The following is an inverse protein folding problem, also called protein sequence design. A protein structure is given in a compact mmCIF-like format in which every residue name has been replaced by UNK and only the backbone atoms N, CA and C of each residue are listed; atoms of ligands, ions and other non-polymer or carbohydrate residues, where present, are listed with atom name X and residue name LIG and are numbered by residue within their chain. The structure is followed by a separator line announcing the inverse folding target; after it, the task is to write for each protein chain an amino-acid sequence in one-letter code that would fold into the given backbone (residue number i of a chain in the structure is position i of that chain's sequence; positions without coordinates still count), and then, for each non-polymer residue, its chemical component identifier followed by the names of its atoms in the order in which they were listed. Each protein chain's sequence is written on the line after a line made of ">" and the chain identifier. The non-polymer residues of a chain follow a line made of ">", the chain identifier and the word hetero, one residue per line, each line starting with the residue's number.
data_IF_368534254580
#
_entry.id   IF_368534254580
#
_cell.length_a   1.000
_cell.length_b   1.000
_cell.length_c   1.000
_cell.angle_alpha   90.00
_cell.angle_beta   90.00
_cell.angle_gamma   90.00
#
_symmetry.space_group_name_H-M   'P 1'
#
loop_
_entity.id
_entity.type
_entity.pdbx_description
1 polymer ?
#
# COMPACT_ATOMS: atom_id res chain seq x y z
N UNK A 1 52.34 -55.40 -21.70
CA UNK A 1 51.75 -55.07 -20.67
C UNK A 1 52.12 -53.59 -21.16
N UNK A 2 50.81 -52.75 -20.15
CA UNK A 2 50.92 -51.50 -21.27
C UNK A 2 50.24 -51.20 -22.48
N UNK A 3 48.75 -51.40 -22.63
CA UNK A 3 47.78 -50.50 -22.85
C UNK A 3 46.52 -49.94 -22.14
N UNK A 4 45.90 -48.76 -22.44
CA UNK A 4 44.81 -48.50 -21.29
C UNK A 4 45.39 -47.41 -20.65
N UNK A 5 45.11 -46.20 -21.08
CA UNK A 5 44.69 -45.20 -20.37
C UNK A 5 45.01 -44.12 -21.17
N UNK A 6 43.60 -44.01 -21.76
CA UNK A 6 43.44 -42.14 -22.00
C UNK A 6 42.07 -42.43 -22.19
N UNK A 7 41.36 -41.38 -22.33
CA UNK A 7 39.53 -40.60 -22.12
C UNK A 7 39.42 -40.99 -20.31
N UNK A 8 39.70 -40.09 -19.73
CA UNK A 8 38.51 -39.39 -18.41
C UNK A 8 38.73 -38.28 -18.15
N UNK A 9 38.77 -37.16 -19.29
CA UNK A 9 38.98 -35.53 -18.66
C UNK A 9 37.96 -34.73 -19.82
N UNK A 10 37.16 -34.95 -19.69
CA UNK A 10 36.19 -34.01 -20.48
C UNK A 10 34.61 -33.71 -20.27
N UNK A 11 34.56 -33.60 -18.83
CA UNK A 11 32.69 -33.77 -18.53
C UNK A 11 32.68 -32.54 -17.35
N UNK A 12 33.80 -31.86 -16.98
CA UNK A 12 33.92 -31.17 -15.52
C UNK A 12 33.13 -30.02 -15.80
N UNK A 13 33.64 -29.05 -17.20
CA UNK A 13 33.43 -27.70 -17.68
C UNK A 13 32.39 -27.42 -17.75
N UNK A 14 31.26 -27.65 -17.50
CA UNK A 14 29.78 -27.45 -18.32
C UNK A 14 28.49 -27.74 -16.88
N UNK A 15 29.02 -27.86 -15.87
CA UNK A 15 28.03 -28.19 -14.58
C UNK A 15 28.15 -26.59 -14.21
N UNK A 16 29.62 -25.92 -13.93
CA UNK A 16 29.84 -24.70 -13.00
C UNK A 16 28.93 -23.04 -13.46
N UNK A 17 28.74 -22.74 -15.15
CA UNK A 17 28.11 -22.41 -15.66
C UNK A 17 26.35 -22.12 -15.31
N UNK A 18 25.91 -23.26 -15.59
CA UNK A 18 24.45 -23.58 -15.19
C UNK A 18 24.19 -23.57 -14.07
N UNK A 19 24.88 -23.98 -12.83
CA UNK A 19 24.62 -23.83 -11.47
C UNK A 19 24.61 -22.38 -10.79
N UNK A 20 25.80 -21.15 -11.55
CA UNK A 20 25.73 -20.10 -11.36
C UNK A 20 24.56 -19.38 -12.17
N UNK A 21 24.47 -19.74 -13.33
CA UNK A 21 23.34 -19.16 -14.09
C UNK A 21 21.85 -19.32 -12.80
N UNK A 22 21.66 -20.11 -12.38
CA UNK A 22 20.13 -20.66 -11.58
C UNK A 22 20.78 -19.65 -10.57
N UNK A 23 21.39 -19.56 -10.01
CA UNK A 23 21.42 -18.71 -8.62
C UNK A 23 21.32 -17.52 -8.89
N UNK A 24 22.30 -16.66 -10.28
CA UNK A 24 21.67 -15.36 -10.31
C UNK A 24 20.30 -15.49 -10.65
N UNK A 25 19.22 -16.15 -11.43
CA UNK A 25 18.52 -15.98 -11.59
C UNK A 25 17.00 -16.01 -10.26
N UNK A 26 17.55 -16.72 -9.73
CA UNK A 26 17.07 -16.69 -8.07
C UNK A 26 16.98 -15.66 -7.24
N UNK A 27 18.85 -15.11 -6.97
CA UNK A 27 18.25 -13.98 -6.47
C UNK A 27 18.33 -12.40 -7.22
N UNK A 28 17.87 -12.56 -8.63
CA UNK A 28 16.85 -11.46 -9.42
C UNK A 28 15.35 -11.71 -9.58
N UNK A 29 15.00 -12.74 -9.30
CA UNK A 29 13.26 -13.33 -8.60
C UNK A 29 13.08 -12.80 -7.55
N UNK A 30 14.12 -13.23 -6.23
CA UNK A 30 13.79 -12.48 -5.03
C UNK A 30 14.08 -11.15 -4.96
N UNK A 31 14.99 -10.78 -5.74
CA UNK A 31 14.90 -9.42 -5.95
C UNK A 31 13.69 -8.58 -6.23
N UNK A 32 12.70 -9.16 -6.92
CA UNK A 32 11.66 -8.81 -7.43
C UNK A 32 10.46 -9.07 -6.40
N UNK A 33 10.87 -10.21 -6.20
CA UNK A 33 9.45 -10.74 -4.88
C UNK A 33 9.49 -10.32 -3.74
N UNK A 34 10.70 -9.39 -3.14
CA UNK A 34 11.45 -8.37 -2.09
C UNK A 34 10.52 -7.18 -2.33
N UNK A 35 10.26 -6.79 -3.92
CA UNK A 35 9.80 -5.35 -3.97
C UNK A 35 8.07 -5.63 -4.04
N UNK A 36 7.78 -7.11 -4.90
CA UNK A 36 6.72 -6.90 -4.98
C UNK A 36 5.52 -6.95 -3.43
N UNK A 37 6.45 -8.03 -2.45
CA UNK A 37 5.93 -8.01 -1.43
C UNK A 37 6.06 -6.41 -0.35
N UNK A 38 6.53 -5.29 -0.78
CA UNK A 38 6.81 -4.33 -0.22
C UNK A 38 7.58 -4.56 1.25
N UNK A 39 8.70 -5.17 1.00
CA UNK A 39 9.55 -5.70 2.27
C UNK A 39 10.13 -3.82 2.72
N UNK A 40 10.69 -3.70 1.82
CA UNK A 40 11.15 -1.98 1.85
C UNK A 40 10.57 -0.95 2.49
N UNK A 41 9.26 -0.83 2.23
CA UNK A 41 8.43 -0.22 3.03
C UNK A 41 8.60 0.10 4.28
N UNK A 42 8.52 -1.28 5.48
CA UNK A 42 8.77 -1.69 6.44
C UNK A 42 9.24 -1.59 7.53
N UNK A 43 10.79 -2.33 6.23
CA UNK A 43 12.07 -2.39 6.86
C UNK A 43 13.16 -1.17 6.31
N UNK A 44 12.44 -0.06 6.47
CA UNK A 44 13.46 0.59 6.29
C UNK A 44 13.34 2.04 6.94
N UNK A 45 13.63 2.59 7.68
CA UNK A 45 13.74 3.94 8.59
C UNK A 45 13.80 5.00 8.14
N UNK A 46 13.02 6.82 7.60
CA UNK A 46 13.26 7.45 6.69
C UNK A 46 14.89 7.80 6.99
N UNK A 47 15.48 7.86 5.67
CA UNK A 47 16.90 8.38 5.74
C UNK A 47 18.19 7.19 6.31
N UNK A 48 17.17 5.89 6.38
CA UNK A 48 18.27 5.13 6.83
C UNK A 48 18.60 4.73 5.53
N UNK A 49 19.74 2.74 5.94
CA UNK A 49 19.74 2.06 5.03
C UNK A 49 18.51 1.21 4.73
N UNK A 50 18.65 0.88 3.40
CA UNK A 50 17.84 -0.34 3.14
C UNK A 50 17.73 -1.40 3.74
N UNK A 51 16.54 -1.84 4.59
CA UNK A 51 16.08 -3.48 5.53
C UNK A 51 16.68 -3.28 6.45
N UNK A 52 17.54 -2.35 7.01
CA UNK A 52 18.36 -1.95 7.89
C UNK A 52 17.05 -1.60 9.27
N UNK A 53 15.64 -1.72 9.39
CA UNK A 53 14.60 -1.67 9.96
C UNK A 53 14.37 -0.24 10.74
N UNK A 54 13.71 0.20 11.73
CA UNK A 54 13.49 1.35 12.02
C UNK A 54 12.45 2.06 12.19
N UNK A 55 11.45 1.49 10.82
CA UNK A 55 10.05 2.34 11.11
C UNK A 55 9.22 2.33 11.91
N UNK A 56 8.80 3.45 12.15
CA UNK A 56 7.77 3.42 13.49
C UNK A 56 6.79 3.08 12.68
N UNK A 57 5.64 2.13 12.97
CA UNK A 57 4.06 1.66 12.80
C UNK A 57 3.36 2.08 14.02
N UNK A 58 2.43 3.62 14.00
CA UNK A 58 1.73 3.56 14.96
C UNK A 58 0.63 2.86 14.57
N UNK A 59 0.39 2.44 15.79
CA UNK A 59 -1.09 1.79 16.19
C UNK A 59 -1.62 2.37 17.43
N UNK A 60 -3.16 2.16 17.41
CA UNK A 60 -3.89 2.44 18.56
C UNK A 60 -3.13 1.19 20.01
N UNK A 61 -2.31 0.23 19.53
CA UNK A 61 -2.31 -0.49 20.44
C UNK A 61 -0.35 -0.27 21.36
N UNK A 62 0.11 0.76 20.86
CA UNK A 62 1.47 1.35 20.80
C UNK A 62 1.97 1.22 19.20
N UNK A 63 3.67 1.83 19.28
CA UNK A 63 4.65 1.57 17.92
C UNK A 63 4.82 0.12 17.98
N UNK A 64 4.85 -0.01 16.90
CA UNK A 64 5.53 -1.26 16.74
C UNK A 64 6.38 -0.74 15.74
N UNK A 65 7.98 -1.08 15.30
CA UNK A 65 9.28 -1.25 15.00
C UNK A 65 9.73 -1.96 13.85
N UNK A 66 9.68 -1.85 12.72
CA UNK A 66 10.18 -2.33 11.37
C UNK A 66 11.79 -2.83 11.66
N UNK A 67 11.69 -4.11 12.00
CA UNK A 67 13.27 -5.24 12.20
C UNK A 67 14.12 -4.87 11.36
N UNK A 68 15.61 -5.20 11.47
CA UNK A 68 16.50 -4.89 10.66
C UNK A 68 16.60 -6.47 9.85
N UNK A 69 16.11 -6.77 8.58
CA UNK A 69 16.02 -7.85 7.86
C UNK A 69 17.34 -7.73 6.68
N UNK A 70 18.86 -7.12 7.09
CA UNK A 70 19.95 -8.03 6.41
C UNK A 70 20.76 -8.66 6.79
N UNK A 71 21.53 -9.18 6.16
CA UNK A 71 22.33 -10.56 6.71
C UNK A 71 22.94 -10.24 8.02
N UNK A 72 23.00 -8.91 8.53
CA UNK A 72 23.40 -9.11 9.69
C UNK A 72 23.44 -10.32 10.77
N UNK A 73 24.64 -10.61 11.29
CA UNK A 73 23.97 -11.71 12.55
C UNK A 73 23.91 -11.66 13.70
N UNK A 74 24.37 -10.78 13.99
CA UNK A 74 23.80 -9.96 15.51
C UNK A 74 22.54 -9.42 15.85
N UNK A 75 22.07 -8.47 14.65
CA UNK A 75 20.85 -7.27 14.76
C UNK A 75 20.22 -7.76 13.56
N UNK A 76 20.79 -8.39 12.64
CA UNK A 76 19.77 -8.93 10.80
C UNK A 76 19.08 -10.63 10.89
N UNK A 77 18.80 -11.04 10.34
CA UNK A 77 18.48 -12.16 9.81
C UNK A 77 19.64 -13.27 9.43
N UNK A 78 20.78 -13.11 9.32
CA UNK A 78 22.08 -13.65 8.75
C UNK A 78 22.06 -14.85 9.87
N UNK A 79 21.98 -15.14 10.68
CA UNK A 79 21.78 -16.63 11.30
C UNK A 79 20.48 -17.60 10.72
N UNK A 80 18.71 -16.53 10.29
CA UNK A 80 18.49 -17.66 9.46
C UNK A 80 18.63 -18.78 8.97
N UNK A 81 17.92 -19.79 8.79
CA UNK A 81 18.24 -20.73 7.56
C UNK A 81 16.96 -20.15 6.93
N UNK A 82 16.39 -21.08 5.85
CA UNK A 82 15.24 -20.99 4.65
C UNK A 82 14.00 -21.42 5.36
N UNK A 83 14.22 -22.75 6.14
CA UNK A 83 12.85 -23.23 7.04
C UNK A 83 12.44 -22.27 8.01
N UNK A 84 13.28 -21.37 8.99
CA UNK A 84 13.19 -20.55 9.64
C UNK A 84 12.52 -18.97 9.24
N UNK A 85 13.10 -18.52 8.13
CA UNK A 85 12.57 -17.62 7.43
C UNK A 85 11.35 -17.65 6.84
N UNK A 86 11.31 -18.57 6.00
CA UNK A 86 9.74 -19.32 5.84
C UNK A 86 8.76 -19.53 7.09
N UNK A 87 8.67 -20.04 7.98
CA UNK A 87 8.14 -19.79 9.31
C UNK A 87 7.75 -18.51 9.77
N UNK A 88 8.85 -17.19 9.53
CA UNK A 88 8.70 -16.18 10.15
C UNK A 88 7.76 -15.36 9.22
N UNK A 89 7.87 -15.66 7.84
CA UNK A 89 7.20 -15.03 7.00
C UNK A 89 5.75 -15.64 6.97
N UNK A 90 5.55 -16.83 6.91
CA UNK A 90 4.28 -17.55 6.84
C UNK A 90 3.64 -17.78 8.46
N UNK A 91 4.02 -18.07 8.91
CA UNK A 91 3.53 -18.60 10.63
C UNK A 91 3.49 -17.26 11.79
N UNK A 92 3.84 -16.29 11.55
CA UNK A 92 4.84 -15.00 12.04
C UNK A 92 5.56 -15.75 13.36
N UNK A 93 6.73 -16.62 13.54
CA UNK A 93 7.55 -17.80 14.17
C UNK A 93 8.70 -17.26 13.89
N UNK A 94 9.41 -16.43 14.72
CA UNK A 94 10.64 -15.65 14.59
C UNK A 94 11.47 -17.30 14.97
N UNK A 95 12.96 -16.98 14.93
CA UNK A 95 14.00 -17.90 14.76
C UNK A 95 14.30 -18.19 16.25
N UNK A 96 13.81 -17.00 17.32
CA UNK A 96 13.97 -17.16 18.76
C UNK A 96 12.81 -17.77 19.35
N UNK A 97 12.23 -18.45 18.52
CA UNK A 97 10.84 -19.10 18.98
C UNK A 97 9.54 -17.94 19.34
N UNK A 98 9.95 -16.83 19.28
CA UNK A 98 8.85 -15.84 19.94
C UNK A 98 8.04 -15.19 18.25
N UNK A 99 6.85 -14.87 19.01
CA UNK A 99 5.59 -14.98 17.68
C UNK A 99 6.13 -13.24 17.25
N UNK A 100 5.78 -12.93 16.04
CA UNK A 100 5.91 -11.29 15.47
C UNK A 100 4.33 -10.83 15.90
N UNK A 101 4.32 -9.84 15.83
CA UNK A 101 2.96 -8.97 15.70
C UNK A 101 2.71 -9.05 14.65
N UNK A 102 1.21 -8.88 14.61
CA UNK A 102 0.31 -9.16 13.38
C UNK A 102 0.20 -7.64 12.25
N UNK A 103 1.48 -7.12 12.72
CA UNK A 103 1.38 -5.76 11.81
C UNK A 103 2.83 -6.05 10.74
N UNK A 104 3.27 -7.22 11.20
CA UNK A 104 4.38 -8.10 10.02
C UNK A 104 2.59 -9.00 9.24
N UNK A 105 2.57 -8.82 8.30
CA UNK A 105 1.66 -9.77 7.42
C UNK A 105 1.53 -11.06 6.64
N UNK A 106 2.57 -11.56 7.64
CA UNK A 106 2.44 -13.17 8.11
C UNK A 106 0.89 -13.81 7.58
N UNK A 107 -0.46 -12.94 8.11
CA UNK A 107 -1.93 -13.63 7.73
C UNK A 107 -2.10 -13.38 6.45
N UNK A 108 -1.41 -13.19 5.57
CA UNK A 108 -1.63 -12.69 3.85
C UNK A 108 -0.02 -13.33 3.65
N UNK A 109 1.30 -13.53 3.83
CA UNK A 109 1.81 -14.64 3.17
C UNK A 109 1.70 -16.24 3.07
N UNK A 110 0.95 -15.96 4.37
CA UNK A 110 0.61 -17.84 5.18
C UNK A 110 0.37 -18.94 3.25
N UNK A 111 -0.01 -18.18 2.49
CA UNK A 111 -0.65 -18.64 1.06
C UNK A 111 1.01 -18.50 -0.02
N UNK A 112 1.92 -17.65 0.37
CA UNK A 112 3.07 -17.53 -0.17
C UNK A 112 3.53 -18.90 -0.32
N UNK A 113 3.84 -19.34 -1.62
CA UNK A 113 5.05 -20.61 -2.36
C UNK A 113 6.28 -20.28 -1.53
N UNK A 114 6.83 -22.17 -1.14
CA UNK A 114 7.95 -22.00 -0.75
C UNK A 114 9.08 -21.07 -1.83
N UNK A 115 8.96 -21.94 -2.85
CA UNK A 115 10.01 -21.16 -3.69
C UNK A 115 10.19 -19.87 -3.70
N UNK A 116 9.16 -18.80 -3.23
CA UNK A 116 9.09 -17.62 -3.32
C UNK A 116 9.81 -17.04 -2.12
N UNK A 117 9.57 -17.69 -1.28
CA UNK A 117 10.05 -17.10 0.16
C UNK A 117 11.82 -17.51 0.06
N UNK A 118 12.27 -18.75 -0.28
CA UNK A 118 13.40 -19.06 -0.83
C UNK A 118 14.27 -18.38 -1.77
N UNK A 119 13.38 -17.77 -2.62
CA UNK A 119 13.94 -16.57 -3.72
C UNK A 119 14.10 -15.44 -3.05
N UNK A 120 13.36 -14.66 -2.05
CA UNK A 120 13.32 -13.61 -1.16
C UNK A 120 14.84 -13.48 -0.31
N UNK A 121 14.88 -15.18 0.52
CA UNK A 121 15.75 -15.12 1.32
C UNK A 121 17.37 -14.78 0.63
N UNK A 122 16.71 -15.33 -0.33
CA UNK A 122 18.53 -15.90 -1.21
C UNK A 122 18.98 -14.33 -1.84
N UNK A 123 17.78 -13.34 -1.75
CA UNK A 123 18.55 -11.52 -2.57
C UNK A 123 18.75 -11.40 -1.53
N UNK A 124 17.78 -10.98 -0.29
CA UNK A 124 18.03 -10.38 1.62
C UNK A 124 19.66 -11.04 1.66
N UNK A 125 19.73 -12.38 1.59
CA UNK A 125 21.69 -12.94 1.75
C UNK A 125 22.76 -11.80 1.43
N UNK A 126 21.92 -11.58 0.05
CA UNK A 126 23.29 -10.47 -0.91
C UNK A 126 23.11 -8.94 -0.69
N UNK A 127 22.36 -8.25 0.23
CA UNK A 127 22.77 -6.91 0.78
C UNK A 127 23.47 -6.91 1.51
N UNK A 128 24.28 -5.46 1.63
CA UNK A 128 24.98 -5.00 2.62
C UNK A 128 24.31 -5.40 4.33
N UNK A 129 25.59 -6.44 5.12
CA UNK A 129 25.00 -6.64 6.39
C UNK A 129 25.36 -5.03 7.11
N UNK A 130 23.67 -4.60 7.85
CA UNK A 130 23.57 -3.34 8.39
C UNK A 130 23.64 -3.89 10.32
N UNK A 131 25.02 -3.13 10.69
CA UNK A 131 25.26 -3.61 12.17
C UNK A 131 24.55 -2.26 12.87
N UNK A 132 22.88 -2.72 13.20
CA UNK A 132 22.20 -1.22 13.80
C UNK A 132 21.20 -2.38 14.22
N UNK A 133 20.88 -2.33 15.50
CA UNK A 133 19.73 -2.58 16.28
C UNK A 133 18.37 -1.89 15.94
N UNK A 134 17.32 -2.59 15.84
CA UNK A 134 16.18 -1.81 15.45
C UNK A 134 15.65 -1.49 17.03
N UNK A 135 14.60 -0.40 17.14
CA UNK A 135 14.50 -0.01 18.50
C UNK A 135 12.99 -1.01 18.89
N UNK A 136 13.28 -1.00 19.91
CA UNK A 136 12.14 -2.54 20.33
C UNK A 136 10.64 -2.04 20.45
N UNK A 137 9.95 -2.62 19.89
CA UNK A 137 8.79 -2.31 19.75
C UNK A 137 8.09 -2.39 21.70
N UNK A 138 6.96 -1.49 21.76
CA UNK A 138 6.43 -1.85 23.29
C UNK A 138 4.83 -1.29 23.21
N UNK A 139 4.25 -2.12 22.95
CA UNK A 139 3.07 -1.82 23.54
C UNK A 139 2.22 -2.20 24.52
N UNK A 140 1.10 -1.28 24.73
CA UNK A 140 0.21 -1.32 26.05
C UNK A 140 -0.47 -2.86 26.20
N UNK A 141 -0.26 -3.06 27.94
CA UNK A 141 -0.75 -4.21 28.53
C UNK A 141 -2.79 -4.26 27.69
N UNK A 142 -3.17 -5.30 27.56
CA UNK A 142 -2.58 -6.66 27.40
C UNK A 142 -1.45 -7.22 26.06
N UNK A 143 -1.37 -6.61 25.16
CA UNK A 143 -0.90 -6.31 23.90
C UNK A 143 0.89 -6.60 23.75
N UNK A 144 1.39 -6.17 25.11
CA UNK A 144 2.75 -6.63 25.37
C UNK A 144 3.06 -8.11 25.77
N UNK A 145 1.67 -8.76 26.39
CA UNK A 145 2.11 -10.35 26.71
C UNK A 145 2.07 -11.34 24.80
N UNK A 146 3.22 -11.61 24.77
CA UNK A 146 3.12 -12.43 23.48
C UNK A 146 2.57 -13.98 23.61
N UNK A 147 2.31 -14.44 24.65
CA UNK A 147 1.69 -15.65 25.19
C UNK A 147 0.14 -15.30 23.97
N UNK A 148 -0.44 -14.19 24.32
CA UNK A 148 -2.03 -13.73 23.65
C UNK A 148 -1.95 -14.08 22.23
N UNK A 149 -0.46 -14.05 21.06
CA UNK A 149 -0.25 -14.01 20.00
C UNK A 149 -0.31 -15.63 19.35
N UNK A 150 -0.07 -16.44 20.52
CA UNK A 150 -0.51 -18.11 20.27
C UNK A 150 -2.08 -18.04 20.01
N UNK A 151 -2.88 -17.58 20.88
CA UNK A 151 -4.33 -17.97 21.01
C UNK A 151 -4.87 -16.64 19.13
N UNK A 152 -4.47 -15.44 19.51
CA UNK A 152 -4.38 -15.44 17.96
C UNK A 152 -4.29 -15.73 17.05
N UNK A 153 -3.28 -15.78 16.26
CA UNK A 153 -2.88 -16.88 15.22
C UNK A 153 -3.28 -18.32 14.99
N UNK A 154 -3.62 -19.12 16.78
CA UNK A 154 -4.65 -20.22 16.06
C UNK A 154 -6.07 -19.31 15.28
N UNK A 155 -6.23 -18.51 15.82
CA UNK A 155 -8.12 -18.18 15.26
C UNK A 155 -7.75 -17.08 13.61
N UNK A 156 -6.30 -16.45 13.55
CA UNK A 156 -6.86 -15.51 12.40
C UNK A 156 -5.21 -16.10 11.65
N UNK A 157 -4.41 -16.83 11.78
CA UNK A 157 -3.13 -16.78 11.34
C UNK A 157 -3.31 -17.00 9.60
N UNK A 158 -4.17 -17.95 9.44
CA UNK A 158 -4.18 -18.67 8.19
C UNK A 158 -6.08 -18.37 7.65
N UNK A 159 -6.46 -17.37 8.32
CA UNK A 159 -7.77 -16.81 8.14
C UNK A 159 -8.22 -16.38 6.34
N UNK A 160 -7.15 -15.75 6.06
CA UNK A 160 -7.59 -15.32 4.41
C UNK A 160 -7.13 -17.14 3.63
N UNK A 161 -8.70 -16.40 2.57
CA UNK A 161 -8.80 -18.01 2.13
C UNK A 161 -8.94 -17.20 0.78
N UNK A 162 -8.31 -17.84 -0.57
CA UNK A 162 -8.11 -17.17 -1.61
C UNK A 162 -9.57 -17.55 -2.62
N UNK A 163 -9.76 -16.27 -3.52
CA UNK A 163 -11.17 -16.89 -3.92
C UNK A 163 -11.08 -18.23 -5.12
N UNK A 164 -12.25 -19.18 -4.94
CA UNK A 164 -11.92 -20.07 -5.90
C UNK A 164 -11.47 -19.86 -7.75
N UNK A 165 -10.89 -20.42 -8.42
CA UNK A 165 -10.27 -19.92 -9.64
C UNK A 165 -11.08 -20.59 -11.02
N UNK A 166 -11.77 -21.01 -10.45
CA UNK A 166 -12.99 -21.80 -11.98
C UNK A 166 -13.50 -21.28 -12.72
N UNK A 167 -13.17 -20.86 -13.64
CA UNK A 167 -13.37 -20.07 -14.85
C UNK A 167 -12.93 -18.83 -15.13
N UNK A 168 -11.83 -18.05 -13.96
CA UNK A 168 -10.90 -17.17 -14.15
C UNK A 168 -9.89 -17.44 -15.35
N UNK A 169 -9.41 -16.62 -15.72
CA UNK A 169 -8.35 -16.16 -16.07
C UNK A 169 -6.84 -16.59 -15.88
N UNK A 170 -5.86 -16.85 -16.40
CA UNK A 170 -4.60 -17.14 -15.64
C UNK A 170 -4.04 -15.67 -15.35
N UNK A 171 -4.44 -14.49 -15.65
CA UNK A 171 -3.99 -13.32 -15.60
C UNK A 171 -5.16 -13.01 -13.68
N UNK A 172 -6.01 -13.14 -14.16
CA UNK A 172 -6.71 -13.01 -12.67
C UNK A 172 -6.15 -13.38 -11.96
N UNK A 173 -5.73 -14.90 -11.85
CA UNK A 173 -5.61 -15.71 -11.46
C UNK A 173 -3.96 -15.40 -10.38
N UNK A 174 -3.15 -14.44 -11.20
CA UNK A 174 -1.98 -13.94 -11.17
C UNK A 174 -1.98 -13.02 -10.33
N UNK A 175 -2.81 -12.08 -10.38
CA UNK A 175 -3.18 -10.41 -10.36
C UNK A 175 -4.13 -10.93 -8.40
N UNK A 176 -4.45 -11.99 -7.99
CA UNK A 176 -5.33 -12.44 -6.92
C UNK A 176 -3.98 -12.80 -6.16
N UNK A 177 -2.87 -13.46 -6.56
CA UNK A 177 -1.65 -13.68 -5.70
C UNK A 177 -1.00 -12.74 -5.61
N UNK A 178 -0.55 -11.37 -6.79
CA UNK A 178 0.10 -10.23 -6.21
C UNK A 178 -1.14 -9.56 -5.63
N UNK A 179 -1.86 -9.52 -5.01
CA UNK A 179 -3.10 -8.20 -4.63
C UNK A 179 -3.21 -8.71 -2.71
N UNK A 180 -3.30 -9.86 -3.19
CA UNK A 180 -3.50 -10.51 -1.75
C UNK A 180 -2.30 -11.04 -0.86
N UNK A 181 -1.67 -11.76 -1.68
CA UNK A 181 -0.80 -12.38 -1.01
C UNK A 181 0.06 -11.63 -0.81
N UNK A 182 1.47 -11.19 -2.05
CA UNK A 182 2.55 -10.46 -1.88
C UNK A 182 2.17 -8.94 -1.81
N UNK A 183 1.30 -7.91 -2.63
CA UNK A 183 0.78 -6.84 -2.10
C UNK A 183 -0.01 -6.40 -0.75
N UNK A 184 -0.49 -7.39 -0.36
CA UNK A 184 -1.02 -7.61 0.79
C UNK A 184 -2.27 -6.45 1.23
N UNK A 185 -2.39 -6.77 0.25
CA UNK A 185 -3.83 -5.21 -0.30
C UNK A 185 -4.85 -5.02 0.90
N UNK A 186 -5.14 -6.11 1.12
CA UNK A 186 -6.08 -6.58 2.40
C UNK A 186 -5.70 -5.78 3.42
N UNK A 187 -5.00 -5.86 4.02
CA UNK A 187 -4.35 -5.39 5.22
C UNK A 187 -4.38 -3.82 5.33
N UNK A 188 -4.77 -3.11 4.36
CA UNK A 188 -5.07 -1.74 4.24
C UNK A 188 -6.08 -1.54 3.84
N UNK A 189 -6.80 -2.37 2.95
CA UNK A 189 -8.29 -2.47 2.44
C UNK A 189 -9.65 -3.15 2.85
N UNK A 190 -9.21 -3.59 4.04
CA UNK A 190 -10.04 -4.37 4.40
C UNK A 190 -10.44 -3.98 6.02
N UNK A 191 -11.78 -3.60 6.28
CA UNK A 191 -11.88 -3.23 7.91
C UNK A 191 -11.08 -4.39 8.97
N UNK A 192 -10.57 -3.70 9.75
CA UNK A 192 -10.34 -4.65 11.29
C UNK A 192 -11.57 -4.60 12.47
N UNK A 193 -11.76 -5.53 12.77
CA UNK A 193 -12.73 -6.07 14.01
C UNK A 193 -11.79 -5.76 15.45
N UNK A 194 -12.28 -5.76 16.52
CA UNK A 194 -11.38 -6.11 17.83
C UNK A 194 -10.72 -7.51 17.67
N UNK A 195 -9.67 -8.10 18.08
CA UNK A 195 -8.42 -7.51 18.67
C UNK A 195 -7.48 -7.06 17.26
N UNK A 196 -7.90 -6.76 16.46
CA UNK A 196 -7.08 -6.29 15.06
C UNK A 196 -6.74 -6.94 13.78
N UNK A 197 -7.70 -8.10 13.89
CA UNK A 197 -7.63 -8.93 12.82
C UNK A 197 -8.47 -8.15 11.64
N UNK A 198 -8.16 -8.76 10.75
CA UNK A 198 -9.40 -8.23 9.16
C UNK A 198 -10.56 -8.77 9.45
N UNK A 199 -11.61 -8.14 9.11
CA UNK A 199 -13.08 -8.52 8.48
C UNK A 199 -13.45 -9.09 7.56
N UNK A 200 -12.98 -10.14 7.34
CA UNK A 200 -12.49 -11.14 5.71
C UNK A 200 -14.21 -11.14 5.13
N UNK A 201 -15.36 -11.48 5.95
CA UNK A 201 -16.57 -11.22 5.31
C UNK A 201 -16.70 -9.84 4.75
N UNK A 202 -15.78 -8.64 4.48
CA UNK A 202 -15.74 -7.53 4.05
C UNK A 202 -14.23 -7.42 3.51
N UNK A 203 -14.04 -8.11 2.73
CA UNK A 203 -12.64 -8.25 2.14
C UNK A 203 -12.50 -7.06 1.42
N UNK A 204 -11.47 -6.12 0.68
CA UNK A 204 -11.36 -5.23 0.39
C UNK A 204 -12.48 -4.13 0.15
N UNK A 205 -13.13 -4.08 1.02
CA UNK A 205 -14.20 -3.41 1.03
C UNK A 205 -14.53 -2.19 1.50
N UNK A 206 -12.75 -1.45 2.01
CA UNK A 206 -12.10 -0.23 2.13
C UNK A 206 -12.06 -0.37 3.87
N UNK A 207 -10.97 0.09 4.49
CA UNK A 207 -10.20 0.40 5.71
C UNK A 207 -9.98 1.82 6.46
N UNK A 208 -9.71 1.74 7.71
CA UNK A 208 -9.10 2.56 7.94
C UNK A 208 -8.19 2.99 8.94
N UNK A 209 -7.22 3.70 7.98
CA UNK A 209 -5.40 3.51 8.39
C UNK A 209 -5.26 5.05 8.67
N UNK A 210 -4.60 5.21 10.19
CA UNK A 210 -4.44 6.99 10.73
C UNK A 210 -4.74 8.14 10.24
N UNK A 211 -6.04 7.71 10.44
CA UNK A 211 -7.36 8.37 10.27
C UNK A 211 -7.53 8.79 8.49
N UNK A 212 -7.24 8.36 7.73
CA UNK A 212 -7.37 8.07 6.15
C UNK A 212 -8.05 7.02 5.80
N UNK A 213 -9.24 6.49 4.75
CA UNK A 213 -9.80 6.17 4.59
C UNK A 213 -9.06 5.33 3.30
N UNK A 214 -8.07 3.87 3.32
CA UNK A 214 -7.89 2.74 2.23
C UNK A 214 -9.40 2.67 1.50
N UNK A 215 -9.92 3.18 0.34
CA UNK A 215 -10.91 2.98 -0.19
C UNK A 215 -11.19 1.50 -0.63
N UNK A 216 -12.66 1.08 -0.54
CA UNK A 216 -13.02 -0.02 -1.40
C UNK A 216 -12.26 -0.18 -2.92
N UNK A 217 -11.82 -1.38 -2.69
CA UNK A 217 -11.06 -2.11 -3.76
C UNK A 217 -11.92 -3.01 -4.88
N UNK A 218 -13.14 -2.90 -4.29
CA UNK A 218 -14.08 -3.87 -5.25
C UNK A 218 -14.50 -3.38 -6.18
N UNK A 219 -14.64 -3.95 -7.16
CA UNK A 219 -14.72 -3.80 -9.26
C UNK A 219 -15.85 -2.41 -9.11
N UNK A 220 -16.76 -3.00 -8.65
CA UNK A 220 -18.19 -2.29 -8.80
C UNK A 220 -17.76 -0.81 -7.71
N UNK A 221 -16.98 -0.59 -6.90
CA UNK A 221 -16.62 0.74 -6.46
C UNK A 221 -15.82 1.17 -7.02
N UNK A 222 -14.88 1.06 -7.54
CA UNK A 222 -14.21 1.12 -8.61
C UNK A 222 -14.24 1.58 -9.70
N UNK A 223 -15.52 0.97 -10.43
CA UNK A 223 -15.72 1.38 -11.35
C UNK A 223 -16.73 2.33 -11.27
N UNK A 224 -17.49 2.57 -10.27
CA UNK A 224 -18.68 3.72 -9.88
C UNK A 224 -17.49 5.36 -9.42
N UNK A 225 -16.09 5.31 -8.88
CA UNK A 225 -15.26 6.02 -9.23
C UNK A 225 -14.59 6.58 -10.25
N UNK A 226 -14.83 5.40 -12.09
CA UNK A 226 -14.23 6.11 -12.72
C UNK A 226 -13.16 5.48 -13.30
N UNK A 227 -12.68 4.42 -12.35
CA UNK A 227 -11.78 3.41 -12.77
C UNK A 227 -11.91 2.41 -13.56
N UNK A 228 -10.86 1.95 -14.70
CA UNK A 228 -10.65 0.70 -15.54
C UNK A 228 -9.83 0.39 -15.59
N UNK A 229 -9.55 -1.01 -16.47
CA UNK A 229 -8.34 -1.60 -16.35
C UNK A 229 -7.10 -0.72 -16.76
N UNK A 230 -6.79 0.01 -17.89
CA UNK A 230 -6.00 0.39 -17.84
C UNK A 230 -5.06 1.49 -17.09
N UNK A 231 -6.39 2.40 -16.42
CA UNK A 231 -5.95 3.41 -15.41
C UNK A 231 -5.89 2.67 -14.33
N UNK A 232 -5.54 2.05 -13.65
CA UNK A 232 -5.66 1.12 -12.68
C UNK A 232 -4.11 0.75 -12.55
N UNK A 233 -4.16 -0.28 -13.90
CA UNK A 233 -2.70 -0.15 -14.20
C UNK A 233 -1.97 0.74 -14.23
N UNK A 234 -1.95 1.88 -15.04
CA UNK A 234 -1.33 2.59 -15.05
C UNK A 234 -0.68 3.57 -13.63
N UNK A 235 -1.76 3.51 -12.61
CA UNK A 235 -2.05 4.23 -11.53
C UNK A 235 -1.17 3.43 -10.61
N UNK A 236 -1.18 1.90 -10.82
CA UNK A 236 -0.34 1.09 -9.76
C UNK A 236 1.20 1.03 -10.72
N UNK A 237 1.64 1.39 -11.97
CA UNK A 237 3.06 1.66 -12.60
C UNK A 237 3.49 2.87 -11.89
N UNK A 238 2.78 3.99 -12.54
CA UNK A 238 3.37 4.98 -12.39
C UNK A 238 2.68 6.34 -10.97
N UNK A 239 2.13 5.72 -10.01
CA UNK A 239 1.40 6.45 -8.93
C UNK A 239 0.34 7.27 -9.12
N UNK A 240 0.27 7.61 -10.63
CA UNK A 240 -0.79 8.36 -11.06
C UNK A 240 -2.06 8.11 -12.19
N UNK A 241 -3.16 8.67 -12.01
CA UNK A 241 -4.01 8.07 -13.44
C UNK A 241 -4.94 9.60 -13.41
N UNK A 242 -5.92 9.69 -13.99
CA UNK A 242 -6.68 10.92 -14.36
C UNK A 242 -7.74 10.85 -12.86
N UNK A 243 -7.87 9.95 -12.24
CA UNK A 243 -8.70 9.65 -11.09
C UNK A 243 -7.75 9.84 -10.04
N UNK A 244 -6.57 10.21 -10.02
CA UNK A 244 -5.66 11.05 -8.78
C UNK A 244 -4.03 10.20 -8.91
N UNK A 245 -3.17 10.77 -7.78
CA UNK A 245 -2.50 9.77 -7.60
C UNK A 245 -2.50 8.93 -6.27
N UNK A 246 -1.46 8.42 -5.91
CA UNK A 246 -1.03 8.07 -4.63
C UNK A 246 -0.28 8.76 -3.65
N UNK A 247 -0.78 9.01 -2.23
CA UNK A 247 -0.67 10.00 -1.69
C UNK A 247 -0.37 9.06 -0.07
N UNK A 248 0.05 10.15 0.56
CA UNK A 248 0.17 9.52 2.53
C UNK A 248 0.84 8.01 2.28
N UNK A 249 -0.32 7.10 2.75
CA UNK A 249 0.13 5.76 3.12
C UNK A 249 0.07 4.78 1.83
N UNK A 250 -0.25 5.56 0.59
CA UNK A 250 -0.08 4.93 -0.24
C UNK A 250 1.49 4.93 -1.15
N UNK A 251 1.64 6.43 -1.03
CA UNK A 251 2.94 6.85 -1.62
C UNK A 251 4.09 5.81 -1.23
N UNK A 252 4.15 5.24 -0.08
CA UNK A 252 5.24 4.06 -0.13
C UNK A 252 5.34 3.03 -0.80
N UNK A 253 4.11 2.76 -0.77
CA UNK A 253 3.81 1.27 -1.39
C UNK A 253 3.88 1.49 -3.05
N UNK A 254 3.41 2.77 -3.81
CA UNK A 254 4.23 3.16 -4.84
C UNK A 254 5.61 3.12 -4.86
N UNK A 255 5.94 3.79 -3.97
CA UNK A 255 7.64 4.58 -4.34
C UNK A 255 8.61 2.63 -3.88
N UNK A 256 8.50 2.16 -2.64
CA UNK A 256 9.09 0.93 -2.40
C UNK A 256 8.58 -0.41 -3.21
N UNK A 257 7.35 -0.62 -3.95
CA UNK A 257 6.66 -1.90 -4.72
C UNK A 257 6.20 -1.38 -5.87
N UNK A 258 5.34 -0.60 -6.30
CA UNK A 258 4.45 -0.95 -7.52
C UNK A 258 4.94 -0.74 -8.54
N UNK A 259 6.02 0.57 -8.58
CA UNK A 259 6.51 1.15 -9.65
C UNK A 259 7.89 0.51 -10.28
N UNK A 260 8.40 -0.60 -9.68
CA UNK A 260 9.34 -1.54 -9.73
C UNK A 260 8.63 -3.17 -10.57
N UNK A 261 7.29 -3.45 -10.36
CA UNK A 261 6.44 -4.38 -10.83
C UNK A 261 6.64 -4.50 -12.43
N UNK A 262 6.76 -5.57 -13.47
CA UNK A 262 6.63 -5.72 -14.33
C UNK A 262 5.31 -5.61 -14.90
N UNK A 263 4.93 -4.92 -16.08
CA UNK A 263 3.14 -4.75 -16.94
C UNK A 263 2.12 -5.40 -16.71
N UNK A 264 2.93 -7.23 -17.29
CA UNK A 264 1.78 -8.18 -16.98
C UNK A 264 1.45 -8.37 -15.45
N UNK A 265 2.24 -8.32 -14.74
CA UNK A 265 1.55 -8.33 -12.83
C UNK A 265 1.30 -7.27 -13.04
N UNK A 266 1.36 -5.73 -12.82
CA UNK A 266 0.50 -4.70 -12.96
C UNK A 266 -0.80 -4.94 -13.80
N UNK A 267 -0.92 -5.54 -14.86
CA UNK A 267 -2.42 -5.68 -15.47
C UNK A 267 -2.98 -6.79 -14.97
N UNK A 268 -2.81 -7.76 -14.79
CA UNK A 268 -3.01 -9.23 -13.99
C UNK A 268 -3.44 -8.59 -12.54
N UNK A 269 -2.99 -7.70 -11.93
CA UNK A 269 -3.27 -6.92 -10.64
C UNK A 269 -4.68 -6.01 -10.69
N UNK A 270 -4.77 -5.49 -11.98
CA UNK A 270 -5.72 -4.82 -12.39
C UNK A 270 -7.12 -6.09 -12.86
N UNK A 271 -6.83 -6.68 -13.43
CA UNK A 271 -7.69 -7.58 -14.09
C UNK A 271 -8.46 -8.59 -12.70
N UNK A 272 -7.81 -8.65 -11.29
CA UNK A 272 -8.21 -9.31 -10.70
C UNK A 272 -9.10 -8.45 -9.97
N UNK A 273 -8.92 -6.73 -9.23
CA UNK A 273 -9.39 -6.15 -8.79
C UNK A 273 -10.52 -5.73 -9.31
N UNK A 274 -10.97 -5.67 -10.84
CA UNK A 274 -12.25 -5.36 -11.80
C UNK A 274 -12.90 -6.34 -12.42
N UNK A 275 -12.18 -7.91 -12.12
CA UNK A 275 -12.42 -8.69 -12.84
C UNK A 275 -12.36 -9.07 -14.55
N UNK A 276 -12.10 -10.41 -14.25
CA UNK A 276 -12.32 -10.80 -16.39
C UNK A 276 -13.09 -9.80 -17.59
N UNK A 277 -14.43 -9.70 -16.50
CA UNK A 277 -15.22 -8.75 -17.69
C UNK A 277 -15.66 -7.46 -16.42
N UNK A 278 -14.83 -6.60 -16.70
CA UNK A 278 -14.88 -5.26 -15.64
C UNK A 278 -16.66 -4.42 -16.12
N UNK A 279 -17.01 -4.20 -14.90
CA UNK A 279 -17.85 -3.23 -15.03
C UNK A 279 -17.18 -1.70 -15.48
N UNK A 280 -18.44 -1.32 -16.60
CA UNK A 280 -17.93 0.07 -17.11
C UNK A 280 -18.14 1.19 -16.02
N UNK A 281 -16.82 1.71 -16.59
CA UNK A 281 -16.00 2.98 -15.61
C UNK A 281 -17.46 4.13 -15.80
N UNK A 282 -17.71 4.38 -14.65
CA UNK A 282 -18.58 5.70 -14.47
C UNK A 282 -18.01 7.08 -14.27
N UNK A 283 -18.40 7.78 -15.86
CA UNK A 283 -18.39 9.01 -15.91
C UNK A 283 -18.87 9.97 -14.98
N UNK A 284 -17.98 11.19 -14.66
CA UNK A 284 -18.46 12.06 -14.14
C UNK A 284 -19.71 12.76 -14.70
N UNK A 285 -20.69 12.57 -14.08
CA UNK A 285 -21.83 13.82 -14.45
C UNK A 285 -21.59 15.47 -14.14
N UNK A 286 -21.42 16.21 -14.37
CA UNK A 286 -21.11 17.64 -13.77
C UNK A 286 -22.53 18.05 -13.47
N UNK A 287 -22.49 18.54 -12.10
CA UNK A 287 -23.22 19.25 -11.87
C UNK A 287 -23.56 20.96 -12.12
N UNK A 288 -24.27 21.73 -12.60
CA UNK A 288 -23.87 23.13 -13.14
C UNK A 288 -24.32 23.73 -11.93
N UNK A 289 -23.36 25.02 -11.87
CA UNK A 289 -23.27 25.96 -10.28
C UNK A 289 -24.30 25.80 -9.78
N UNK A 290 -25.21 26.52 -10.40
CA UNK A 290 -26.86 27.26 -10.23
C UNK A 290 -27.50 25.83 -9.42
N UNK A 291 -26.91 24.84 -9.62
CA UNK A 291 -27.78 23.70 -9.39
C UNK A 291 -27.12 23.05 -7.77
N UNK A 292 -26.30 23.50 -7.34
CA UNK A 292 -25.65 23.48 -6.25
C UNK A 292 -25.81 24.01 -5.13
N UNK A 293 -25.53 23.09 -3.99
CA UNK A 293 -25.94 23.79 -2.93
C UNK A 293 -25.77 25.15 -2.45
N UNK A 294 -26.53 25.43 -1.85
CA UNK A 294 -26.07 27.69 -0.84
C UNK A 294 -24.42 27.10 -0.37
N UNK A 295 -24.29 25.84 0.09
CA UNK A 295 -22.96 25.80 0.95
C UNK A 295 -21.79 25.24 -0.30
N UNK A 296 -22.09 24.79 -0.94
CA UNK A 296 -21.56 24.47 -2.26
C UNK A 296 -20.67 25.85 -3.46
N UNK A 297 -22.28 26.69 -3.78
CA UNK A 297 -21.74 28.01 -4.08
C UNK A 297 -21.19 29.06 -3.88
N UNK A 298 -21.22 29.22 -2.22
CA UNK A 298 -20.09 29.91 -1.56
C UNK A 298 -18.89 29.03 -1.24
N UNK A 299 -18.59 28.01 -1.58
CA UNK A 299 -17.36 27.01 -1.65
C UNK A 299 -16.67 27.43 -2.52
N UNK A 300 -17.35 27.29 -4.07
CA UNK A 300 -16.63 27.64 -5.15
C UNK A 300 -15.34 29.34 -5.04
N UNK A 301 -15.96 30.09 -3.95
CA UNK A 301 -15.14 31.10 -3.78
C UNK A 301 -13.94 31.04 -3.16
N UNK A 302 -14.00 30.14 -1.86
CA UNK A 302 -12.65 29.24 -1.16
C UNK A 302 -12.04 28.43 -2.19
N UNK A 303 -12.41 27.96 -3.27
CA UNK A 303 -11.31 27.32 -3.95
C UNK A 303 -10.90 28.16 -4.75
N UNK A 304 -11.25 29.04 -5.61
CA UNK A 304 -10.96 30.31 -6.39
C UNK A 304 -9.79 31.20 -5.41
N UNK A 305 -10.26 31.36 -3.87
CA UNK A 305 -9.20 32.04 -3.15
C UNK A 305 -8.27 31.47 -2.65
N UNK A 306 -7.88 30.32 -2.30
CA UNK A 306 -6.75 29.43 -2.09
C UNK A 306 -6.48 27.86 -2.53
N UNK A 307 -7.52 27.85 -3.13
CA UNK A 307 -7.25 26.52 -4.34
C UNK A 307 -6.35 26.73 -5.76
N UNK A 308 -7.12 27.71 -6.41
CA UNK A 308 -7.00 27.71 -8.16
C UNK A 308 -5.96 28.12 -8.23
N UNK A 309 -5.08 28.92 -7.87
CA UNK A 309 -3.62 29.07 -8.38
C UNK A 309 -2.56 27.89 -8.40
N UNK A 310 -3.00 26.54 -8.00
CA UNK A 310 -2.06 25.70 -8.26
C UNK A 310 -2.79 24.70 -9.19
N UNK A 311 -4.42 24.89 -8.52
CA UNK A 311 -5.20 23.28 -9.26
C UNK A 311 -6.18 23.89 -10.30
N UNK A 312 -5.33 25.35 -10.90
CA UNK A 312 -6.72 25.80 -11.97
C UNK A 312 -8.08 26.17 -11.72
N UNK A 313 -8.31 27.05 -12.22
CA UNK A 313 -9.78 27.86 -11.84
C UNK A 313 -10.87 26.30 -11.79
N UNK A 314 -10.89 25.82 -13.28
CA UNK A 314 -11.58 24.56 -13.53
C UNK A 314 -11.46 23.89 -12.86
N UNK A 315 -10.41 23.56 -11.99
CA UNK A 315 -10.18 21.98 -10.96
C UNK A 315 -9.61 21.56 -11.99
N UNK A 316 -8.64 21.63 -13.16
CA UNK A 316 -8.28 21.04 -14.54
C UNK A 316 -6.75 20.51 -13.94
N UNK A 317 -6.67 21.22 -12.68
CA UNK A 317 -5.03 20.03 -11.52
C UNK A 317 -4.15 21.48 -13.22
N UNK A 318 -2.78 21.12 -12.52
CA UNK A 318 -1.60 21.74 -13.35
C UNK A 318 -0.29 20.50 -13.46
N UNK A 319 -0.05 19.98 -14.83
CA UNK A 319 0.97 19.26 -15.09
C UNK A 319 2.15 19.45 -14.45
N UNK A 320 2.58 18.43 -13.76
CA UNK A 320 4.07 18.44 -12.55
C UNK A 320 3.41 19.36 -11.72
N UNK A 321 2.75 19.81 -11.12
CA UNK A 321 2.49 21.00 -10.01
C UNK A 321 1.55 20.24 -9.26
N UNK A 322 -0.14 19.80 -9.40
CA UNK A 322 -0.95 19.88 -8.90
C UNK A 322 -2.02 18.66 -9.41
N UNK A 323 -2.66 18.02 -8.98
CA UNK A 323 -3.73 17.11 -9.65
C UNK A 323 -5.33 17.43 -10.20
N UNK A 324 -5.24 17.14 -11.13
CA UNK A 324 -7.08 17.60 -11.16
C UNK A 324 -7.97 17.30 -9.86
N UNK A 325 -9.01 18.18 -10.07
CA UNK A 325 -9.78 18.22 -9.14
C UNK A 325 -11.38 17.24 -9.53
N UNK A 326 -11.54 17.44 -11.04
CA UNK A 326 -12.65 17.34 -12.15
C UNK A 326 -11.86 15.54 -12.07
N UNK A 327 -12.95 14.75 -11.12
CA UNK A 327 -13.59 13.25 -11.14
C UNK A 327 -12.24 12.66 -10.50
N UNK A 328 -11.51 13.03 -9.85
CA UNK A 328 -10.57 13.10 -8.55
C UNK A 328 -11.18 12.12 -7.67
N UNK A 329 -10.83 10.86 -7.75
CA UNK A 329 -11.12 9.34 -6.82
C UNK A 329 -11.69 10.31 -5.32
N UNK A 330 -10.78 10.89 -4.50
CA UNK A 330 -10.79 11.33 -2.95
C UNK A 330 -11.93 12.52 -3.41
N UNK A 331 -12.66 13.30 -4.29
CA UNK A 331 -13.50 13.96 -4.37
C UNK A 331 -15.08 13.42 -4.76
N UNK A 332 -14.79 11.74 -5.52
CA UNK A 332 -16.08 10.84 -5.33
C UNK A 332 -16.20 9.53 -4.43
N UNK A 333 -15.49 10.09 -2.91
CA UNK A 333 -16.23 9.39 -1.84
C UNK A 333 -17.30 9.71 -1.13
N UNK A 334 -17.96 8.76 -0.76
CA UNK A 334 -19.07 9.24 0.21
C UNK A 334 -18.21 9.43 1.22
N UNK A 335 -17.59 8.92 1.85
CA UNK A 335 -16.85 9.51 3.44
C UNK A 335 -15.80 10.34 2.80
N UNK A 336 -15.98 11.81 3.68
CA UNK A 336 -15.25 13.03 2.88
C UNK A 336 -13.97 13.13 3.54
N UNK A 337 -13.61 12.00 4.52
CA UNK A 337 -12.23 11.98 5.26
C UNK A 337 -11.12 12.40 4.86
N UNK A 338 -11.05 11.72 3.58
CA UNK A 338 -9.22 11.68 3.12
C UNK A 338 -9.50 12.80 2.44
N UNK A 339 -10.78 14.03 1.41
CA UNK A 339 -10.77 15.46 1.22
C UNK A 339 -10.62 16.09 2.24
N UNK A 340 -11.31 16.00 3.83
CA UNK A 340 -10.83 16.99 5.17
C UNK A 340 -9.74 16.79 5.01
N UNK A 341 -8.73 15.74 5.08
CA UNK A 341 -7.52 15.37 5.58
C UNK A 341 -6.66 15.92 4.96
N UNK A 342 -6.75 15.58 3.62
CA UNK A 342 -5.31 16.39 2.39
C UNK A 342 -5.75 17.77 2.56
N UNK A 343 -6.69 18.19 2.72
CA UNK A 343 -7.20 19.99 2.89
C UNK A 343 -6.64 20.34 4.44
N UNK A 344 -6.74 19.64 5.46
CA UNK A 344 -6.12 19.93 6.36
C UNK A 344 -4.45 19.82 6.53
N UNK A 345 -4.52 18.75 6.70
CA UNK A 345 -2.74 18.02 6.77
C UNK A 345 -1.58 18.85 6.00
N UNK A 346 -2.28 18.61 4.17
CA UNK A 346 -1.50 19.12 3.17
C UNK A 346 -1.19 17.95 2.76
N UNK A 347 0.15 18.15 1.30
CA UNK A 347 0.60 16.68 0.93
C UNK A 347 2.15 17.43 1.06
N UNK A 348 2.94 16.33 1.46
CA UNK A 348 4.25 16.72 1.13
C UNK A 348 4.43 16.64 -0.17
N UNK A 349 5.93 17.39 -1.26
CA UNK A 349 6.52 16.58 -2.15
C UNK A 349 6.56 15.58 -2.63
N UNK A 350 5.73 15.06 -3.61
CA UNK A 350 5.52 13.63 -4.30
C UNK A 350 6.54 13.28 -5.68
N UNK A 351 7.38 12.62 -5.81
CA UNK A 351 8.28 12.43 -7.26
C UNK A 351 7.68 11.06 -7.38
N UNK A 352 7.21 10.77 -9.01
CA UNK A 352 6.18 9.83 -9.54
C UNK A 352 7.27 9.39 -10.82
N UNK A 353 6.84 8.26 -11.28
CA UNK A 353 7.90 7.92 -12.77
C UNK A 353 8.39 8.78 -13.73
N UNK A 354 9.52 8.88 -13.72
CA UNK A 354 9.83 9.80 -15.04
C UNK A 354 10.41 11.18 -14.82
N UNK A 355 9.42 11.88 -14.79
CA UNK A 355 9.89 13.51 -14.75
C UNK A 355 8.62 13.83 -13.92
N UNK A 356 7.87 13.14 -13.84
CA UNK A 356 6.51 13.55 -13.13
C UNK A 356 6.84 13.89 -11.09
N UNK A 357 6.09 14.65 -11.22
CA UNK A 357 6.48 15.09 -9.51
C UNK A 357 4.73 16.68 -9.45
N UNK A 358 4.72 16.00 -7.96
CA UNK A 358 3.75 16.95 -7.38
C UNK A 358 4.36 17.93 -6.75
N UNK A 359 4.26 19.34 -6.49
CA UNK A 359 4.61 20.25 -5.63
C UNK A 359 3.98 20.04 -4.26
N UNK A 360 4.59 20.12 -3.25
CA UNK A 360 4.11 20.43 -1.67
C UNK A 360 2.56 21.13 -1.77
N UNK A 361 1.70 20.39 -1.65
CA UNK A 361 0.46 21.39 -1.12
C UNK A 361 0.27 21.67 0.42
N UNK A 362 0.65 22.71 0.12
CA UNK A 362 0.17 23.40 2.47
C UNK A 362 -1.23 23.19 3.07
N UNK A 363 -1.15 22.81 4.05
CA UNK A 363 -2.48 22.41 4.99
C UNK A 363 -2.90 23.51 5.24
N UNK A 364 -4.22 23.65 5.55
CA UNK A 364 -4.84 24.82 5.88
C UNK A 364 -5.92 24.12 7.50
N UNK A 365 -5.05 23.67 8.38
CA UNK A 365 -5.49 23.08 9.47
C UNK A 365 -5.61 24.57 10.25
N UNK A 366 -6.49 25.08 10.77
CA UNK A 366 -6.78 26.24 11.40
C UNK A 366 -6.83 27.67 10.56
N UNK A 367 -6.53 27.60 9.21
CA UNK A 367 -6.37 28.68 8.15
C UNK A 367 -8.14 29.17 8.02
N UNK A 368 -8.72 28.24 7.61
CA UNK A 368 -10.40 27.99 6.89
C UNK A 368 -11.11 28.27 8.60
N UNK A 369 -12.07 28.78 8.49
CA UNK A 369 -13.39 28.80 9.70
C UNK A 369 -13.71 27.19 8.82
N UNK A 370 -14.69 26.76 10.44
CA UNK A 370 -15.33 25.33 10.35
C UNK A 370 -16.58 25.34 9.17
N UNK A 371 -17.21 26.60 8.89
CA UNK A 371 -17.60 27.02 7.94
C UNK A 371 -17.28 27.55 6.43
N UNK A 372 -16.16 27.72 6.23
CA UNK A 372 -15.64 27.52 4.80
C UNK A 372 -14.84 26.92 4.81
N UNK A 373 -14.60 25.85 5.57
CA UNK A 373 -13.58 24.54 5.13
C UNK A 373 -15.59 23.55 4.43
N UNK A 374 -16.26 23.20 5.24
CA UNK A 374 -17.42 22.80 5.14
C UNK A 374 -17.95 23.04 3.57
N UNK A 375 -18.37 24.48 3.40
CA UNK A 375 -18.36 25.19 2.26
C UNK A 375 -17.62 24.48 0.74
N UNK A 376 -16.28 24.73 1.13
CA UNK A 376 -14.89 23.95 0.23
C UNK A 376 -15.07 23.14 0.03
N UNK A 377 -15.52 21.79 0.96
CA UNK A 377 -15.71 20.56 1.07
C UNK A 377 -17.01 20.10 -0.21
N UNK A 378 -18.40 20.71 0.26
CA UNK A 378 -19.56 20.69 -0.55
C UNK A 378 -19.11 20.98 -1.83
N UNK A 379 -18.73 22.02 -1.89
CA UNK A 379 -18.27 22.46 -3.32
C UNK A 379 -17.55 21.51 -4.25
N UNK A 380 -16.29 21.14 -3.57
CA UNK A 380 -15.61 20.21 -4.68
C UNK A 380 -16.23 18.71 -4.79
N UNK A 381 -16.88 18.18 -3.55
CA UNK A 381 -17.83 17.43 -3.68
C UNK A 381 -19.20 16.79 -4.88
N UNK A 382 -20.25 17.73 -4.56
CA UNK A 382 -20.68 18.39 -5.40
C UNK A 382 -20.48 18.87 -6.93
N UNK A 383 -19.50 19.18 -7.11
CA UNK A 383 -19.38 20.23 -8.15
C UNK A 383 -18.45 19.26 -9.18
N UNK A 384 -17.38 18.51 -8.66
CA UNK A 384 -16.11 17.66 -9.19
C UNK A 384 -16.25 16.28 -8.70
N UNK A 385 -16.89 15.94 -7.60
CA UNK A 385 -16.95 14.51 -7.29
C UNK A 385 -18.06 13.81 -7.64
N UNK A 386 -19.39 14.42 -8.08
CA UNK A 386 -20.72 13.87 -8.06
C UNK A 386 -21.21 13.49 -6.86
N UNK A 387 -20.92 13.60 -5.92
CA UNK A 387 -21.46 13.10 -4.61
C UNK A 387 -22.87 14.37 -4.40
N UNK A 388 -24.15 13.82 -4.21
CA UNK A 388 -25.39 14.74 -3.96
C UNK A 388 -25.63 15.39 -2.54
N UNK A 389 -25.23 14.51 -1.53
CA UNK A 389 -25.05 15.06 -0.11
C UNK A 389 -24.48 16.13 0.32
N UNK A 390 -24.82 17.29 0.68
CA UNK A 390 -24.20 17.91 1.89
C UNK A 390 -24.12 17.96 3.27
N UNK A 391 -22.74 18.22 3.14
CA UNK A 391 -22.16 17.62 4.76
C UNK A 391 -22.78 19.32 5.82
N UNK A 392 -23.48 19.17 6.90
CA UNK A 392 -23.01 19.94 8.14
C UNK A 392 -21.62 20.34 8.67
N UNK A 393 -21.73 21.56 9.44
CA UNK A 393 -20.50 21.49 10.31
C UNK A 393 -20.16 21.01 11.03
N UNK A 394 -21.43 20.38 11.31
CA UNK A 394 -21.32 19.46 12.80
C UNK A 394 -20.57 17.94 12.21
N UNK A 395 -20.97 17.49 10.94
CA UNK A 395 -20.17 16.45 10.23
C UNK A 395 -18.97 16.44 10.20
N UNK A 396 -18.61 17.36 9.92
CA UNK A 396 -16.88 18.43 9.18
C UNK A 396 -16.29 17.72 10.81
N UNK A 397 -16.69 18.39 11.49
CA UNK A 397 -15.99 18.57 13.26
C UNK A 397 -16.05 17.17 13.95
N UNK A 398 -17.78 16.16 13.27
CA UNK A 398 -17.46 14.42 14.21
C UNK A 398 -15.98 13.87 13.49
N UNK A 399 -15.67 14.69 11.56
CA UNK A 399 -14.42 13.35 11.39
C UNK A 399 -13.44 13.75 11.98
N UNK A 400 -13.08 15.42 11.83
CA UNK A 400 -12.11 15.74 12.55
C UNK A 400 -11.69 15.61 14.60
N UNK A 401 -12.94 15.04 14.98
CA UNK A 401 -12.61 14.61 16.13
C UNK A 401 -12.47 13.25 16.25
N UNK A 402 -12.39 12.63 15.03
CA UNK A 402 -11.63 10.68 14.95
C UNK A 402 -10.55 10.78 14.60
N UNK A 403 -9.94 11.73 14.35
CA UNK A 403 -8.09 11.79 13.97
C UNK A 403 -7.20 11.43 15.19
N UNK A 404 -6.78 10.09 15.18
CA UNK A 404 -6.04 10.43 15.81
C UNK A 404 -4.46 11.24 16.40
N UNK A 405 -4.02 11.78 17.70
CA UNK A 405 -3.22 12.68 17.74
C UNK A 405 -1.76 12.26 16.97
N UNK A 406 -1.72 11.80 15.95
CA UNK A 406 -0.62 11.75 14.86
C UNK A 406 0.58 13.38 13.85
N UNK A 407 1.20 13.37 14.95
CA UNK A 407 1.95 14.77 14.10
C UNK A 407 2.29 14.87 12.82
N UNK A 408 1.32 14.13 12.15
CA UNK A 408 1.86 14.33 10.18
C UNK A 408 2.19 15.89 10.09
N UNK A 409 3.42 15.94 10.51
CA UNK A 409 4.72 17.17 10.11
C UNK A 409 4.55 16.28 7.98
N UNK A 410 4.29 17.00 7.45
CA UNK A 410 3.99 16.52 6.45
C UNK A 410 5.62 16.41 5.81
N UNK A 411 6.04 15.50 5.60
CA UNK A 411 7.41 15.28 5.25
C UNK A 411 7.62 15.31 3.30
#
# INVERSE_FOLDING_TARGET
>A
MKLFLTRLTLAVGLAAPVLSAHADDQVKRGEYLARAADCMACHTAPGGAPFAGGLPIVSPFGTIYGTNITPSKEHGIGLYNDDEFFAALTEGKRRDGAHLYPAMPYTSYHLMPRDDSDAIHAYLKTIEPIERAAPETRLSFPFNVRLGLIGWNLLYGKALVLEPAEGKSDAWKRGQYMVEVLGHCGECHTPRGLPGAMQLDRRLTGGILNGYLAPSLLATDLAARGWNEQDLATFLKHGMSAQGTMFNEMFPVFHNSTQGLNDPDLAAMATFLLGDKPPAAQALVEVPMDKLSPSAQRGRQEYLNVCAGCHAAGGEGKPHIAVAMRGNTTLRLEDSRNLLRVIEDGIGEQKFSGFEHMQPMPGFAGKLSAQQLTDLLNFLRQGWGGQSAELAVSDVQKLQAQVPSVEHNAH
#
